data_IF_895649054801
#
_entry.id   IF_895649054801
#
_cell.length_a   1.000
_cell.length_b   1.000
_cell.length_c   1.000
_cell.angle_alpha   90.00
_cell.angle_beta   90.00
_cell.angle_gamma   90.00
#
_symmetry.space_group_name_H-M   'P 1'
#
loop_
_entity.id
_entity.type
_entity.pdbx_description
1 polymer ?
#
# COMPACT_ATOMS: atom_id res chain seq x y z
N UNK A 1 24.06 1.61 2.26
CA UNK A 1 23.12 1.11 2.89
C UNK A 1 21.79 1.31 2.23
N UNK A 2 20.82 0.52 1.51
CA UNK A 2 19.40 1.44 1.05
C UNK A 2 18.55 1.13 2.32
N UNK A 3 17.88 2.43 2.58
CA UNK A 3 17.13 2.86 4.13
C UNK A 3 15.69 1.97 3.22
N UNK A 4 15.44 1.08 4.06
CA UNK A 4 14.13 0.38 3.42
C UNK A 4 13.28 1.24 4.69
N UNK A 5 12.83 1.77 4.57
CA UNK A 5 11.74 2.85 4.82
C UNK A 5 10.69 2.02 5.79
N UNK A 6 10.71 1.51 7.47
CA UNK A 6 10.11 1.29 8.12
C UNK A 6 8.61 0.67 7.97
N UNK A 7 7.63 0.29 7.62
CA UNK A 7 6.27 0.78 7.92
C UNK A 7 5.95 0.68 9.47
N UNK A 8 4.84 0.90 9.76
CA UNK A 8 4.38 1.43 11.09
C UNK A 8 3.79 -0.09 11.86
N UNK A 9 3.41 -0.83 10.71
CA UNK A 9 3.37 -2.23 11.30
C UNK A 9 5.19 -3.38 11.54
N UNK A 10 6.47 -2.65 11.34
CA UNK A 10 7.52 -3.22 11.30
C UNK A 10 8.03 -3.56 12.98
N UNK A 11 8.21 -4.55 13.06
CA UNK A 11 8.86 -5.40 13.93
C UNK A 11 9.76 -4.52 14.50
N UNK A 12 10.20 -3.80 14.09
CA UNK A 12 11.49 -2.63 14.95
C UNK A 12 10.71 -1.25 15.35
N UNK A 13 9.81 -0.94 15.25
CA UNK A 13 9.09 -0.01 15.82
C UNK A 13 8.07 0.06 17.17
N UNK A 14 7.70 -1.47 17.07
CA UNK A 14 6.84 -1.46 18.67
C UNK A 14 8.03 -2.74 19.32
N UNK A 15 8.45 -1.71 20.24
CA UNK A 15 9.35 -2.53 21.19
C UNK A 15 8.28 -3.64 22.25
N UNK A 16 7.18 -3.86 22.21
CA UNK A 16 5.72 -4.44 23.03
C UNK A 16 5.04 -5.24 21.95
N UNK A 17 4.95 -4.93 20.79
CA UNK A 17 3.82 -5.44 20.30
C UNK A 17 3.94 -6.66 19.06
N UNK A 18 4.26 -7.95 19.05
CA UNK A 18 4.89 -9.06 17.77
C UNK A 18 3.67 -8.37 16.61
N UNK A 19 4.61 -8.12 15.46
CA UNK A 19 3.90 -8.29 14.17
C UNK A 19 3.22 -9.23 13.92
N UNK A 20 1.97 -9.44 13.24
CA UNK A 20 0.72 -10.10 12.94
C UNK A 20 1.48 -10.99 12.34
N UNK A 21 2.49 -10.90 11.76
CA UNK A 21 3.20 -12.03 10.42
C UNK A 21 4.19 -12.62 11.80
N UNK A 22 4.63 -12.73 12.82
CA UNK A 22 5.76 -13.28 14.04
C UNK A 22 4.67 -14.31 14.53
N UNK A 23 3.06 -13.81 14.97
CA UNK A 23 2.44 -14.95 15.06
C UNK A 23 1.70 -15.92 14.47
N UNK A 24 1.25 -15.47 12.87
CA UNK A 24 1.02 -16.62 11.99
C UNK A 24 1.91 -15.58 10.67
N UNK A 25 2.24 -16.65 9.90
CA UNK A 25 2.43 -15.68 8.29
C UNK A 25 1.48 -15.85 7.55
N UNK A 26 0.58 -15.84 8.23
CA UNK A 26 -1.34 -16.17 7.21
C UNK A 26 -1.49 -14.71 7.34
N UNK A 27 -1.63 -14.67 8.96
CA UNK A 27 -1.90 -13.19 9.27
C UNK A 27 -0.79 -12.14 9.02
N UNK A 28 -0.89 -11.39 7.91
CA UNK A 28 -0.48 -10.23 7.38
C UNK A 28 -1.52 -9.38 6.30
N UNK A 29 -2.12 -8.53 6.65
CA UNK A 29 -3.04 -7.51 6.23
C UNK A 29 -2.26 -6.27 6.22
N UNK A 30 -2.19 -5.49 5.14
CA UNK A 30 -1.87 -4.23 5.47
C UNK A 30 -2.68 -3.24 4.80
N UNK A 31 -3.64 -2.58 5.70
CA UNK A 31 -4.06 -1.33 4.97
C UNK A 31 -3.00 -0.32 4.30
N UNK A 32 -4.00 -0.22 2.57
CA UNK A 32 -3.66 0.87 1.64
C UNK A 32 -4.67 2.16 1.23
N UNK A 33 -3.45 2.80 0.62
CA UNK A 33 -4.34 3.94 0.21
C UNK A 33 -3.48 4.14 -0.94
N UNK A 34 -4.22 4.31 -2.25
CA UNK A 34 -3.51 4.50 -3.50
C UNK A 34 -4.58 5.67 -4.12
N UNK A 35 -4.08 6.06 -5.45
CA UNK A 35 -4.46 7.14 -6.54
C UNK A 35 -4.87 6.16 -7.80
N UNK A 36 -6.16 6.49 -8.56
CA UNK A 36 -6.81 5.98 -9.77
C UNK A 36 -7.11 6.77 -10.41
N UNK A 37 -7.02 6.29 -11.54
CA UNK A 37 -7.19 7.17 -12.90
C UNK A 37 -8.31 6.70 -13.78
N UNK A 38 -9.45 7.32 -14.35
CA UNK A 38 -9.83 6.89 -15.44
C UNK A 38 -9.41 6.31 -16.40
N UNK A 39 -10.50 4.97 -16.60
CA UNK A 39 -9.75 4.07 -17.80
C UNK A 39 -9.54 4.88 -19.07
N UNK A 40 -8.68 4.20 -19.91
CA UNK A 40 -7.89 5.14 -21.41
C UNK A 40 -7.17 6.31 -20.69
N UNK A 41 -7.38 7.14 -19.58
CA UNK A 41 -6.48 7.91 -19.61
C UNK A 41 -5.17 8.16 -20.06
N UNK A 42 -4.79 9.19 -21.13
CA UNK A 42 -3.54 9.25 -21.81
C UNK A 42 -2.12 8.49 -20.91
N UNK A 43 -1.34 7.58 -21.73
CA UNK A 43 -0.06 7.35 -20.64
C UNK A 43 0.63 9.18 -20.44
N UNK A 44 1.31 9.95 -21.22
CA UNK A 44 1.45 10.97 -21.54
C UNK A 44 1.19 11.61 -19.60
N UNK A 45 -0.12 11.81 -19.34
CA UNK A 45 -0.70 12.65 -18.64
C UNK A 45 -0.96 11.61 -17.16
N UNK A 46 -0.74 10.14 -16.98
CA UNK A 46 -0.60 8.89 -16.46
C UNK A 46 0.77 9.27 -15.79
N UNK A 47 1.99 9.20 -16.65
CA UNK A 47 3.81 9.77 -16.32
C UNK A 47 4.01 11.03 -15.54
N UNK A 48 3.14 11.61 -15.54
CA UNK A 48 3.40 13.59 -15.41
C UNK A 48 2.40 13.26 -13.86
N UNK A 49 1.51 12.88 -13.49
CA UNK A 49 0.64 12.30 -12.36
C UNK A 49 1.49 11.74 -11.66
N UNK A 50 2.39 10.28 -12.15
CA UNK A 50 3.15 9.62 -10.85
C UNK A 50 4.01 10.44 -10.96
N UNK A 51 4.70 11.45 -12.13
CA UNK A 51 6.30 12.08 -11.56
C UNK A 51 6.18 12.88 -10.19
N UNK A 52 5.15 13.57 -10.47
CA UNK A 52 4.77 14.75 -9.43
C UNK A 52 4.40 13.83 -7.63
N UNK A 53 3.27 12.71 -7.74
CA UNK A 53 3.21 12.09 -6.73
C UNK A 53 4.08 11.06 -6.08
N UNK A 54 5.06 10.52 -6.79
CA UNK A 54 6.56 10.59 -6.23
C UNK A 54 7.53 11.48 -5.84
N UNK A 55 7.49 12.66 -6.15
CA UNK A 55 8.23 13.65 -5.55
C UNK A 55 7.28 14.15 -4.21
N UNK A 56 5.84 14.65 -4.49
CA UNK A 56 5.02 14.73 -3.47
C UNK A 56 5.48 13.85 -2.03
N UNK A 57 5.52 12.36 -2.12
CA UNK A 57 5.45 11.49 -0.88
C UNK A 57 7.03 11.36 -0.69
N UNK A 58 7.94 12.11 -1.49
CA UNK A 58 9.39 11.93 -1.18
C UNK A 58 9.53 13.31 -0.25
N UNK A 59 8.60 14.24 0.20
CA UNK A 59 9.02 15.41 0.68
C UNK A 59 8.67 15.06 2.57
N UNK A 60 9.79 15.73 3.22
CA UNK A 60 9.72 15.32 4.25
C UNK A 60 8.39 15.88 5.64
N UNK A 61 8.24 16.97 5.06
CA UNK A 61 6.95 17.91 5.50
C UNK A 61 5.50 16.69 5.43
N UNK A 62 5.44 16.10 4.06
CA UNK A 62 4.12 15.01 4.05
C UNK A 62 4.24 14.03 4.47
N UNK A 63 5.79 13.45 4.32
CA UNK A 63 6.37 12.22 5.52
C UNK A 63 5.23 12.02 6.69
N UNK A 64 5.90 13.50 7.35
CA UNK A 64 5.78 14.12 8.77
C UNK A 64 4.09 13.86 9.11
N UNK A 65 3.48 14.31 7.85
CA UNK A 65 2.25 14.75 8.20
C UNK A 65 1.47 13.32 8.12
N UNK A 66 1.65 12.02 6.95
CA UNK A 66 1.08 10.61 7.36
C UNK A 66 1.40 9.66 8.31
N UNK A 67 2.71 10.57 8.71
CA UNK A 67 3.17 9.63 10.39
C UNK A 67 2.54 9.95 11.71
N UNK A 68 1.89 11.38 11.39
CA UNK A 68 0.60 11.22 12.64
C UNK A 68 -0.55 10.67 12.48
N UNK A 69 -0.71 10.13 10.79
CA UNK A 69 -1.89 9.25 10.90
C UNK A 69 -1.61 8.16 10.82
N UNK A 70 -0.42 7.21 11.18
CA UNK A 70 -0.02 6.07 11.49
C UNK A 70 0.37 5.55 9.58
N UNK A 71 0.59 6.28 9.06
CA UNK A 71 0.42 6.13 7.46
C UNK A 71 2.32 6.03 7.16
N UNK A 72 2.57 5.74 6.62
CA UNK A 72 4.03 5.53 5.83
C UNK A 72 3.83 6.15 4.30
N UNK A 73 4.18 7.22 3.98
CA UNK A 73 4.12 7.22 2.47
C UNK A 73 5.21 6.72 1.76
N UNK A 74 4.66 6.22 1.19
CA UNK A 74 5.71 5.11 0.23
C UNK A 74 5.07 5.73 -1.60
N UNK A 75 6.43 5.24 -2.60
CA UNK A 75 5.79 5.08 -3.99
C UNK A 75 6.01 3.49 -4.19
N UNK A 76 5.61 3.13 -5.25
CA UNK A 76 6.04 2.11 -6.71
C UNK A 76 6.88 2.45 -7.30
N UNK A 77 7.72 1.33 -8.12
CA UNK A 77 8.60 1.53 -9.28
C UNK A 77 7.74 2.44 -10.31
N UNK A 78 6.72 2.21 -10.38
CA UNK A 78 6.00 2.73 -11.42
C UNK A 78 4.56 2.62 -11.33
N UNK A 79 3.71 3.05 -12.54
CA UNK A 79 1.98 2.38 -12.45
C UNK A 79 1.68 1.25 -12.78
N UNK A 80 2.63 0.38 -13.48
CA UNK A 80 2.77 -0.90 -14.20
C UNK A 80 3.02 -1.95 -12.93
N UNK A 81 3.99 -1.86 -11.98
CA UNK A 81 4.19 -2.44 -10.98
C UNK A 81 2.99 -1.70 -9.57
N UNK A 82 2.37 -0.81 -9.78
CA UNK A 82 1.27 -0.59 -8.88
C UNK A 82 0.05 -1.58 -9.54
N UNK A 83 -0.49 -1.27 -10.99
CA UNK A 83 -1.43 -2.32 -11.21
C UNK A 83 -1.49 -3.62 -11.03
N UNK A 84 0.00 -4.35 -11.32
CA UNK A 84 0.68 -5.33 -10.63
C UNK A 84 0.14 -5.83 -9.52
N UNK A 85 0.70 -4.97 -8.58
CA UNK A 85 -0.17 -5.07 -7.13
C UNK A 85 -1.20 -5.15 -6.75
N UNK A 86 -2.23 -4.28 -7.32
CA UNK A 86 -3.76 -4.32 -7.39
C UNK A 86 -4.32 -5.40 -7.83
N UNK A 87 -3.92 -5.93 -9.06
CA UNK A 87 -4.20 -7.22 -9.52
C UNK A 87 -4.42 -8.17 -8.13
N UNK A 88 -2.79 -8.80 -7.83
CA UNK A 88 -2.76 -9.58 -6.84
C UNK A 88 -3.50 -9.43 -5.52
N UNK A 89 -3.79 -8.51 -5.18
CA UNK A 89 -4.25 -7.82 -3.83
C UNK A 89 -6.03 -8.13 -4.29
N UNK A 90 -6.43 -8.10 -5.78
CA UNK A 90 -7.82 -8.09 -5.58
C UNK A 90 -7.96 -9.87 -6.03
N UNK A 91 -7.33 -10.29 -6.63
CA UNK A 91 -7.12 -11.93 -6.63
C UNK A 91 -7.04 -12.56 -5.21
N UNK A 92 -5.60 -12.19 -4.35
CA UNK A 92 -6.01 -12.98 -3.11
C UNK A 92 -6.88 -12.87 -2.10
N UNK A 93 -7.56 -11.52 -2.38
CA UNK A 93 -8.82 -11.42 -1.25
C UNK A 93 -10.49 -11.66 -2.12
N UNK A 94 -9.94 -11.59 -3.05
CA UNK A 94 -11.73 -12.30 -3.42
C UNK A 94 -11.12 -13.92 -4.00
N UNK A 95 -10.82 -14.47 -3.34
CA UNK A 95 -10.32 -16.17 -3.65
C UNK A 95 -11.16 -16.20 -1.98
N UNK A 96 -10.43 -15.68 -0.81
CA UNK A 96 -10.80 -15.57 0.06
C UNK A 96 -12.22 -15.67 0.54
N UNK A 97 -12.82 -13.99 -0.25
CA UNK A 97 -14.37 -14.15 0.20
C UNK A 97 -15.22 -15.11 -0.60
N UNK A 98 -14.94 -15.52 -1.54
CA UNK A 98 -15.56 -16.50 -2.80
C UNK A 98 -15.56 -17.88 -1.93
N UNK A 99 -14.28 -18.50 -0.95
CA UNK A 99 -14.04 -19.99 -0.56
C UNK A 99 -14.50 -19.86 0.82
N UNK A 100 -15.13 -18.87 1.47
CA UNK A 100 -15.47 -18.68 2.97
C UNK A 100 -17.19 -17.94 2.92
N UNK A 101 -17.64 -17.76 1.70
CA UNK A 101 -19.20 -17.26 1.40
C UNK A 101 -19.40 -16.36 1.78
N UNK A 102 -18.20 -14.95 2.10
CA UNK A 102 -18.40 -13.74 2.69
C UNK A 102 -19.55 -13.07 1.19
N UNK A 103 -20.09 -12.62 2.10
CA UNK A 103 -21.17 -11.59 1.19
C UNK A 103 -21.54 -10.01 2.11
N UNK A 104 -21.43 -9.03 1.65
CA UNK A 104 -21.95 -7.95 1.86
C UNK A 104 -23.90 -8.34 2.33
N UNK A 105 -23.81 -8.33 4.00
CA UNK A 105 -25.16 -8.09 4.00
C UNK A 105 -26.15 -7.03 3.68
N UNK A 106 -26.97 -6.94 2.92
CA UNK A 106 -27.94 -6.08 2.69
C UNK A 106 -28.59 -5.01 4.31
#
# INVERSE_FOLDING_TARGET
MPMRSAAPWSPSRSGSVPAAGEVSKELVVTNWINFFAPPNTPKPVIDKINAALVKCVAREDVRAQFLKLLVTATSMPGPEAFQKFVASEYARYGSLVRERGIVIGE
#
